data_IF_128090668228
#
_entry.id   IF_128090668228
#
_cell.length_a   1.000
_cell.length_b   1.000
_cell.length_c   1.000
_cell.angle_alpha   90.00
_cell.angle_beta   90.00
_cell.angle_gamma   90.00
#
_symmetry.space_group_name_H-M   'P 1'
#
loop_
_entity.id
_entity.type
_entity.pdbx_description
1 polymer ?
#
# COMPACT_ATOMS: atom_id res chain seq x y z
N UNK A 1 42.05 1.97 12.45
CA UNK A 1 43.31 1.55 13.54
C UNK A 1 43.78 0.29 13.56
N UNK A 2 42.59 -0.65 13.68
CA UNK A 2 42.85 -2.31 13.66
C UNK A 2 42.90 -3.09 12.19
N UNK A 3 42.06 -2.43 11.32
CA UNK A 3 42.68 -3.39 9.85
C UNK A 3 44.36 -3.11 9.74
N UNK A 4 44.80 -2.16 10.08
CA UNK A 4 46.27 -1.71 9.68
C UNK A 4 47.25 -1.95 10.01
N UNK A 5 46.96 -2.26 11.57
CA UNK A 5 47.77 -3.43 12.41
C UNK A 5 47.88 -4.82 12.22
N UNK A 6 46.55 -5.59 11.62
CA UNK A 6 46.31 -6.81 11.04
C UNK A 6 47.17 -7.07 9.92
N UNK A 7 47.10 -6.18 8.92
CA UNK A 7 47.48 -6.20 7.52
C UNK A 7 49.19 -6.44 8.29
N UNK A 8 49.78 -5.11 9.00
CA UNK A 8 51.62 -5.45 8.75
C UNK A 8 51.77 -6.64 10.03
N UNK A 9 51.25 -7.21 10.50
CA UNK A 9 51.24 -8.31 11.48
C UNK A 9 51.50 -9.26 10.60
N UNK A 10 50.31 -9.49 9.47
CA UNK A 10 49.97 -10.62 8.22
C UNK A 10 51.23 -10.55 7.38
N UNK A 11 51.90 -9.60 7.10
CA UNK A 11 52.79 -9.76 5.65
C UNK A 11 53.69 -9.60 5.92
N UNK A 12 54.29 -11.27 4.92
CA UNK A 12 55.70 -11.42 4.86
C UNK A 12 56.91 -10.93 4.78
N UNK A 13 57.91 -11.03 5.99
CA UNK A 13 58.99 -10.23 5.20
C UNK A 13 59.34 -10.21 3.87
N UNK A 14 60.33 -8.77 3.85
CA UNK A 14 60.49 -8.70 2.61
C UNK A 14 61.75 -9.54 1.76
N UNK A 15 61.08 -10.32 0.96
CA UNK A 15 62.05 -11.52 0.57
C UNK A 15 62.65 -11.38 -0.93
N UNK A 16 64.30 -11.60 -0.60
CA UNK A 16 64.95 -10.76 -1.91
C UNK A 16 65.33 -12.22 -2.58
N UNK A 17 64.51 -13.53 -2.51
CA UNK A 17 64.76 -14.84 -3.25
C UNK A 17 65.68 -15.68 -2.91
N UNK A 18 66.89 -15.64 -1.69
CA UNK A 18 67.87 -16.52 -1.71
C UNK A 18 67.96 -17.43 -0.10
N UNK A 19 66.93 -16.98 0.59
CA UNK A 19 66.71 -17.55 2.04
C UNK A 19 66.27 -19.15 1.77
N UNK A 20 66.93 -19.59 3.16
CA UNK A 20 66.21 -21.24 2.77
C UNK A 20 65.26 -20.90 4.05
N UNK A 21 63.92 -21.27 3.43
CA UNK A 21 62.58 -21.54 4.04
C UNK A 21 62.46 -22.23 5.42
N UNK A 22 62.24 -21.51 6.96
CA UNK A 22 61.71 -22.41 7.65
C UNK A 22 60.42 -23.20 7.34
N UNK A 23 60.42 -24.13 7.74
CA UNK A 23 58.82 -25.17 7.47
C UNK A 23 57.81 -24.22 8.42
N UNK A 24 57.37 -23.20 6.96
CA UNK A 24 56.21 -22.43 7.20
C UNK A 24 56.16 -21.90 6.07
N UNK A 25 55.12 -22.34 5.36
CA UNK A 25 54.68 -22.44 3.64
C UNK A 25 53.36 -21.24 4.08
N UNK A 26 53.31 -19.66 3.65
CA UNK A 26 52.83 -18.55 3.62
C UNK A 26 51.85 -18.94 2.32
N UNK A 27 50.90 -19.38 2.29
CA UNK A 27 49.63 -18.94 0.71
C UNK A 27 48.97 -18.10 1.30
N UNK A 28 48.63 -16.68 0.61
CA UNK A 28 47.32 -16.08 0.46
C UNK A 28 46.57 -16.89 -0.11
N UNK A 29 45.30 -17.11 0.45
CA UNK A 29 43.99 -18.16 0.23
C UNK A 29 43.23 -16.17 -0.31
N UNK A 30 42.17 -16.55 -1.38
CA UNK A 30 40.93 -15.55 -1.73
C UNK A 30 39.84 -16.30 -0.07
N UNK A 31 39.55 -14.55 -0.17
CA UNK A 31 38.27 -14.81 1.00
C UNK A 31 37.41 -16.19 0.66
N UNK A 32 36.74 -16.39 -0.48
CA UNK A 32 35.94 -17.02 -0.51
C UNK A 32 36.29 -18.69 -0.52
N UNK A 33 37.87 -18.98 -0.78
CA UNK A 33 38.18 -20.37 -0.59
C UNK A 33 38.41 -20.45 1.01
N UNK A 34 38.52 -19.20 1.63
CA UNK A 34 38.79 -19.23 3.53
C UNK A 34 37.63 -19.48 3.89
N UNK A 35 36.11 -18.79 3.21
CA UNK A 35 34.77 -19.42 3.59
C UNK A 35 34.48 -20.74 3.12
N UNK A 36 34.94 -21.49 2.55
CA UNK A 36 34.59 -22.69 2.02
C UNK A 36 35.26 -24.01 2.99
N UNK A 37 35.99 -23.51 3.90
CA UNK A 37 36.35 -24.38 5.34
C UNK A 37 35.39 -24.28 5.97
N UNK A 38 34.69 -23.33 6.17
CA UNK A 38 33.36 -23.20 7.37
C UNK A 38 32.06 -23.44 6.67
N UNK A 39 32.21 -24.73 6.20
CA UNK A 39 30.57 -25.59 5.89
C UNK A 39 29.45 -25.30 7.18
N UNK A 40 29.51 -25.05 8.04
CA UNK A 40 28.27 -24.61 9.19
C UNK A 40 28.44 -23.59 9.22
N UNK A 41 28.52 -22.20 8.75
CA UNK A 41 28.14 -21.10 8.87
C UNK A 41 26.85 -20.72 8.29
N UNK A 42 25.89 -20.41 8.73
CA UNK A 42 24.85 -20.36 8.04
C UNK A 42 24.74 -19.04 8.28
N UNK A 43 24.57 -18.45 6.69
CA UNK A 43 24.67 -16.76 6.51
C UNK A 43 23.33 -16.11 7.19
N UNK A 44 23.00 -15.47 8.11
CA UNK A 44 21.91 -14.70 8.83
C UNK A 44 21.84 -14.21 7.33
N UNK A 45 20.28 -13.57 6.48
CA UNK A 45 19.93 -12.70 6.21
C UNK A 45 19.99 -11.41 6.85
N UNK A 46 21.00 -10.28 6.59
CA UNK A 46 21.37 -9.32 7.25
C UNK A 46 20.89 -8.12 6.27
N UNK A 47 20.02 -7.60 5.98
CA UNK A 47 20.25 -6.01 5.32
C UNK A 47 20.33 -5.00 6.22
N UNK A 48 20.90 -4.61 5.70
CA UNK A 48 21.17 -2.70 6.52
C UNK A 48 19.65 -2.19 6.79
N UNK A 49 19.40 -1.70 7.84
CA UNK A 49 18.68 -0.77 8.00
C UNK A 49 17.17 -1.75 7.94
N UNK A 50 16.95 -2.64 7.70
CA UNK A 50 16.23 -3.81 7.60
C UNK A 50 15.29 -3.95 9.12
N UNK A 51 14.34 -4.35 9.03
CA UNK A 51 13.02 -4.43 10.06
C UNK A 51 13.50 -6.39 10.30
N UNK A 52 13.22 -6.68 12.11
CA UNK A 52 13.31 -7.98 12.24
C UNK A 52 12.10 -8.67 11.48
N UNK A 53 11.98 -9.98 10.60
CA UNK A 53 11.12 -10.66 9.68
C UNK A 53 10.93 -11.64 10.77
N UNK A 54 11.91 -12.48 11.27
CA UNK A 54 11.80 -13.85 11.62
C UNK A 54 13.21 -14.26 12.00
N UNK A 55 12.94 -15.34 12.55
CA UNK A 55 14.65 -16.39 12.76
C UNK A 55 14.73 -17.68 12.06
N UNK A 56 15.83 -17.79 11.90
CA UNK A 56 16.15 -19.02 10.74
C UNK A 56 15.65 -20.20 11.91
N UNK A 57 14.93 -21.52 11.57
CA UNK A 57 14.81 -22.55 12.14
C UNK A 57 16.08 -23.11 12.76
N UNK A 58 16.74 -23.34 12.33
CA UNK A 58 18.12 -24.25 12.55
C UNK A 58 18.96 -23.83 13.73
N UNK A 59 18.81 -22.37 13.74
CA UNK A 59 19.62 -21.20 14.64
C UNK A 59 19.16 -20.62 15.59
N UNK A 60 18.43 -20.40 15.29
CA UNK A 60 17.44 -19.09 15.64
C UNK A 60 18.29 -17.71 15.70
N UNK A 61 19.04 -17.65 13.98
CA UNK A 61 19.92 -16.77 13.85
C UNK A 61 18.65 -15.39 13.38
N UNK A 62 18.26 -14.28 13.50
CA UNK A 62 17.74 -13.30 13.18
C UNK A 62 17.57 -12.60 11.35
N UNK A 63 16.18 -12.90 11.04
CA UNK A 63 16.38 -12.23 9.79
C UNK A 63 15.54 -11.01 9.21
N UNK A 64 16.73 -9.69 9.00
CA UNK A 64 16.26 -8.81 8.91
C UNK A 64 16.45 -8.89 7.21
N UNK A 65 15.04 -7.58 6.54
CA UNK A 65 15.15 -7.06 5.56
C UNK A 65 14.49 -5.89 5.77
N UNK A 66 15.44 -4.89 4.45
CA UNK A 66 14.97 -3.55 4.30
C UNK A 66 14.27 -3.70 2.75
N UNK A 67 12.73 -3.57 3.05
CA UNK A 67 12.28 -4.16 1.62
C UNK A 67 12.40 -2.38 0.50
N UNK A 68 13.35 -1.58 0.99
CA UNK A 68 13.48 -0.25 0.08
C UNK A 68 14.87 -0.58 -0.33
N UNK A 69 15.91 -1.46 -0.40
CA UNK A 69 17.34 -1.99 -0.81
C UNK A 69 16.98 -2.73 -2.37
N UNK A 70 15.43 -3.15 -2.40
CA UNK A 70 14.99 -3.86 -3.60
C UNK A 70 14.43 -3.11 -4.40
N UNK A 71 14.35 -3.98 -5.71
CA UNK A 71 13.81 -2.83 -7.00
C UNK A 71 12.50 -2.45 -6.70
N UNK A 72 11.87 -4.09 -6.13
CA UNK A 72 10.33 -3.37 -5.65
C UNK A 72 9.95 -3.75 -4.31
N UNK A 73 9.10 -2.35 -3.51
CA UNK A 73 9.19 -2.58 -2.27
C UNK A 73 8.16 -3.16 -2.05
N UNK A 74 7.44 -3.46 -2.58
CA UNK A 74 6.05 -4.40 -1.99
C UNK A 74 6.90 -5.90 -1.45
N UNK A 75 5.71 -6.04 -0.57
CA UNK A 75 5.65 -7.25 0.38
C UNK A 75 4.28 -8.19 -0.12
N UNK A 76 3.94 -8.96 -0.01
CA UNK A 76 3.24 -10.52 -0.15
C UNK A 76 3.50 -11.23 1.06
N UNK A 77 2.21 -10.97 2.47
CA UNK A 77 1.74 -11.81 3.02
C UNK A 77 0.90 -12.83 2.99
N UNK A 78 1.14 -14.24 2.95
CA UNK A 78 0.56 -15.08 2.31
C UNK A 78 0.23 -16.24 3.67
N UNK A 79 -1.11 -16.73 3.61
CA UNK A 79 -1.61 -17.66 4.66
C UNK A 79 -2.65 -18.30 4.97
N UNK A 80 -2.88 -19.34 5.68
CA UNK A 80 -4.50 -19.76 6.45
C UNK A 80 -4.97 -18.66 7.09
N UNK A 81 -6.00 -18.66 7.31
CA UNK A 81 -7.18 -17.94 8.35
C UNK A 81 -6.47 -18.33 9.55
N UNK A 82 -6.64 -17.56 10.69
CA UNK A 82 -5.21 -17.77 12.11
C UNK A 82 -3.91 -18.41 12.03
N UNK A 83 -3.23 -18.26 10.67
CA UNK A 83 -1.61 -18.58 10.70
C UNK A 83 -1.24 -17.12 11.14
N UNK A 84 -1.29 -15.93 11.67
CA UNK A 84 -0.90 -14.99 12.10
C UNK A 84 -0.40 -13.72 11.15
N UNK A 85 -1.53 -14.04 9.84
CA UNK A 85 -1.37 -12.78 8.86
C UNK A 85 -1.21 -11.41 9.51
N UNK A 86 -2.41 -11.37 10.04
CA UNK A 86 -2.68 -9.52 10.80
C UNK A 86 -1.62 -9.25 12.15
N UNK A 87 -0.93 -10.35 12.75
CA UNK A 87 -0.16 -10.32 13.65
C UNK A 87 1.20 -9.89 12.68
N UNK A 88 1.84 -10.46 11.77
CA UNK A 88 2.79 -10.41 11.32
C UNK A 88 2.81 -8.85 10.66
N UNK A 89 1.63 -8.52 9.81
CA UNK A 89 1.68 -7.11 9.31
C UNK A 89 1.73 -6.29 10.38
N UNK A 90 0.76 -6.49 11.51
CA UNK A 90 0.93 -5.40 12.40
C UNK A 90 2.38 -4.82 13.16
N UNK A 91 3.00 -6.49 13.21
CA UNK A 91 4.41 -6.18 13.71
C UNK A 91 5.63 -5.48 12.75
N UNK A 92 5.40 -5.95 11.46
CA UNK A 92 5.84 -5.44 10.53
C UNK A 92 6.30 -4.06 10.34
N UNK A 93 4.66 -3.36 10.23
CA UNK A 93 4.59 -1.97 9.94
C UNK A 93 5.32 -1.40 11.04
N UNK A 94 4.95 -1.86 12.82
CA UNK A 94 5.63 -1.04 14.00
C UNK A 94 7.23 -1.05 13.97
N UNK A 95 7.49 -2.09 13.54
CA UNK A 95 9.06 -2.02 13.29
C UNK A 95 9.63 -0.79 12.45
N UNK A 96 8.65 -1.19 10.78
CA UNK A 96 8.91 0.05 10.01
C UNK A 96 8.79 1.16 10.55
N UNK A 97 7.86 1.50 11.31
CA UNK A 97 7.86 3.29 11.47
C UNK A 97 8.39 3.43 12.71
N UNK A 98 9.04 2.38 13.31
CA UNK A 98 10.47 2.84 14.28
C UNK A 98 11.55 2.89 13.46
N UNK A 99 12.01 2.63 12.69
CA UNK A 99 12.82 2.57 12.13
C UNK A 99 12.89 3.60 11.04
N UNK A 100 11.54 3.94 10.50
CA UNK A 100 11.47 4.93 9.40
C UNK A 100 10.49 5.81 9.72
N UNK A 101 10.25 7.10 10.63
CA UNK A 101 9.20 7.37 11.27
C UNK A 101 8.66 8.81 9.95
N UNK A 102 9.23 8.83 9.12
CA UNK A 102 8.98 9.63 7.51
C UNK A 102 7.91 8.65 6.89
N UNK A 103 7.59 7.47 7.41
CA UNK A 103 6.83 6.49 6.49
C UNK A 103 5.07 7.02 7.14
N UNK A 104 4.94 7.20 6.01
CA UNK A 104 3.45 7.66 6.36
C UNK A 104 2.65 5.80 5.97
N UNK A 105 1.50 5.53 6.29
CA UNK A 105 0.77 4.36 6.44
C UNK A 105 -0.90 4.56 6.44
N UNK A 106 -1.27 3.85 5.80
CA UNK A 106 -2.95 3.71 5.04
C UNK A 106 -3.22 2.02 5.53
N UNK A 107 -3.96 2.19 6.26
CA UNK A 107 -4.53 0.75 6.40
C UNK A 107 -6.11 0.49 5.71
N UNK A 108 -6.07 0.00 4.83
CA UNK A 108 -7.07 -0.90 4.48
C UNK A 108 -7.72 -1.91 5.08
N UNK A 109 -8.92 -1.79 5.87
CA UNK A 109 -9.08 -2.62 6.77
C UNK A 109 -10.58 -3.16 6.62
N UNK A 110 -11.23 -3.63 5.78
CA UNK A 110 -12.33 -4.52 5.39
C UNK A 110 -13.08 -4.96 6.52
N UNK A 111 -12.15 -5.92 7.53
CA UNK A 111 -12.37 -6.33 8.75
C UNK A 111 -12.49 -5.88 9.68
N UNK A 112 -12.00 -4.43 10.63
CA UNK A 112 -12.08 -3.48 11.12
C UNK A 112 -10.76 -4.34 12.27
N UNK A 113 -10.08 -4.94 11.69
CA UNK A 113 -9.01 -6.03 12.91
C UNK A 113 -8.50 -4.64 13.42
N UNK A 114 -7.58 -3.83 12.49
CA UNK A 114 -6.17 -2.72 12.49
C UNK A 114 -6.65 -1.75 13.92
N UNK A 115 -8.20 -1.50 14.07
CA UNK A 115 -8.63 -0.20 14.41
C UNK A 115 -8.24 0.13 16.11
N UNK A 116 -7.64 -1.06 16.59
CA UNK A 116 -6.95 -0.99 17.94
C UNK A 116 -6.07 -0.54 18.24
N UNK A 117 -4.75 -1.59 16.72
CA UNK A 117 -3.78 -1.24 16.73
C UNK A 117 -3.54 0.52 16.66
N UNK A 118 -3.80 0.82 15.11
CA UNK A 118 -3.81 2.28 14.86
C UNK A 118 -4.13 3.37 16.14
N UNK A 119 -5.31 2.83 16.55
CA UNK A 119 -5.44 4.01 18.00
C UNK A 119 -4.05 4.41 19.20
N UNK A 120 -3.88 2.41 19.31
CA UNK A 120 -2.12 2.69 20.34
C UNK A 120 -1.45 3.45 19.68
N UNK A 121 -0.72 3.72 18.61
CA UNK A 121 0.09 4.19 18.38
C UNK A 121 -0.32 5.85 17.64
N UNK A 122 -1.13 6.54 18.31
CA UNK A 122 -1.77 7.39 17.96
C UNK A 122 -2.50 7.92 16.80
N UNK A 123 -2.87 7.05 15.93
CA UNK A 123 -3.30 7.11 14.53
C UNK A 123 -5.01 7.19 14.38
N UNK A 124 -5.10 7.94 12.99
CA UNK A 124 -6.99 7.69 13.01
C UNK A 124 -7.11 7.02 12.68
N UNK A 125 -8.34 6.45 13.26
CA UNK A 125 -9.26 5.72 12.27
C UNK A 125 -10.23 6.17 11.71
N UNK A 126 -10.52 5.67 10.28
CA UNK A 126 -11.58 6.31 9.65
C UNK A 126 -12.53 5.41 9.22
N UNK A 127 -13.79 5.67 9.70
CA UNK A 127 -15.09 4.45 9.80
C UNK A 127 -16.04 4.81 8.37
N UNK A 128 -16.39 4.60 7.49
CA UNK A 128 -17.16 4.43 6.34
C UNK A 128 -18.68 3.92 6.83
N UNK A 129 -19.69 4.63 6.31
CA UNK A 129 -20.80 4.31 6.16
C UNK A 129 -22.10 5.23 6.53
N UNK A 130 -23.34 4.60 6.23
CA UNK A 130 -24.38 5.29 6.28
C UNK A 130 -24.25 6.45 7.10
N UNK A 131 -23.80 6.49 8.53
CA UNK A 131 -24.40 7.18 10.02
C UNK A 131 -22.50 7.96 9.88
N UNK A 132 -21.56 7.48 9.65
CA UNK A 132 -20.42 8.07 9.24
C UNK A 132 -20.37 9.82 8.78
N UNK A 133 -19.80 10.63 9.70
CA UNK A 133 -19.60 11.64 9.58
C UNK A 133 -18.36 11.86 8.18
N UNK A 134 -17.87 11.03 7.93
CA UNK A 134 -16.35 11.09 7.12
C UNK A 134 -16.65 10.24 5.54
N UNK A 135 -16.73 11.22 4.69
CA UNK A 135 -17.46 11.39 3.09
C UNK A 135 -16.24 11.23 2.34
N UNK A 136 -15.99 10.60 1.52
CA UNK A 136 -14.97 10.54 0.67
C UNK A 136 -15.76 10.86 -0.99
N UNK A 137 -15.41 11.27 -1.97
CA UNK A 137 -16.16 11.61 -2.98
C UNK A 137 -15.25 11.10 -4.12
N UNK A 138 -16.11 10.15 -4.48
CA UNK A 138 -15.36 9.70 -6.08
C UNK A 138 -15.65 10.39 -7.24
N UNK A 139 -16.08 11.42 -7.23
CA UNK A 139 -16.05 12.45 -8.29
C UNK A 139 -15.22 13.53 -8.30
N UNK A 140 -14.13 13.50 -6.82
CA UNK A 140 -13.03 14.42 -6.71
C UNK A 140 -12.06 14.39 -7.74
N UNK A 141 -11.77 15.26 -8.41
CA UNK A 141 -10.61 15.01 -9.40
C UNK A 141 -9.47 15.52 -8.93
N UNK A 142 -9.06 15.66 -7.44
CA UNK A 142 -7.64 16.10 -6.89
C UNK A 142 -6.90 14.21 -6.73
N UNK A 143 -8.22 13.58 -7.14
CA UNK A 143 -7.22 11.98 -7.04
C UNK A 143 -5.97 11.96 -8.66
N UNK A 144 -6.84 12.61 -9.83
CA UNK A 144 -5.81 12.79 -11.08
C UNK A 144 -5.21 14.05 -11.06
N UNK A 145 -4.38 14.77 -10.01
CA UNK A 145 -3.70 15.68 -9.72
C UNK A 145 -5.01 16.95 -10.25
N UNK A 146 -6.02 17.27 -10.43
CA UNK A 146 -6.57 17.84 -11.04
C UNK A 146 -7.20 17.57 -12.34
N UNK A 147 -6.74 17.01 -13.31
CA UNK A 147 -7.24 16.27 -14.67
C UNK A 147 -8.39 15.67 -14.41
N UNK A 148 -9.75 16.71 -15.03
CA UNK A 148 -10.85 16.71 -14.98
C UNK A 148 -11.20 15.69 -16.55
N UNK A 149 -10.70 15.68 -17.14
CA UNK A 149 -10.75 14.79 -18.55
C UNK A 149 -10.81 13.50 -17.95
N UNK A 150 -9.53 12.91 -17.40
CA UNK A 150 -9.03 11.96 -16.85
C UNK A 150 -10.01 11.67 -15.83
N UNK A 151 -10.13 12.08 -14.54
CA UNK A 151 -11.49 12.02 -13.92
C UNK A 151 -12.53 11.56 -14.54
N UNK A 152 -12.97 12.37 -15.25
CA UNK A 152 -14.21 12.18 -16.59
C UNK A 152 -14.37 10.29 -17.29
N UNK A 153 -13.00 10.41 -18.02
CA UNK A 153 -13.25 8.81 -18.42
C UNK A 153 -13.15 7.71 -17.08
N UNK A 154 -12.45 8.07 -16.02
CA UNK A 154 -12.22 7.00 -14.91
C UNK A 154 -13.32 6.91 -13.80
N UNK A 155 -14.54 8.07 -13.93
CA UNK A 155 -15.63 8.03 -13.14
C UNK A 155 -16.78 7.22 -14.21
N UNK A 156 -16.77 7.60 -15.20
CA UNK A 156 -17.69 6.63 -16.65
C UNK A 156 -17.32 5.07 -16.55
N UNK A 157 -15.99 5.09 -17.06
CA UNK A 157 -15.43 3.33 -17.16
C UNK A 157 -16.48 2.85 -14.92
N UNK A 158 -15.80 3.29 -13.66
CA UNK A 158 -15.84 2.92 -12.22
C UNK A 158 -17.74 2.04 -12.57
N UNK A 159 -18.43 3.55 -13.18
CA UNK A 159 -20.15 3.58 -12.77
C UNK A 159 -20.61 2.16 -13.77
N UNK A 160 -20.11 2.15 -15.07
CA UNK A 160 -20.34 1.11 -15.65
C UNK A 160 -19.78 -0.65 -15.85
N UNK A 161 -19.24 -0.40 -14.65
CA UNK A 161 -18.24 -1.60 -14.25
C UNK A 161 -19.29 -2.00 -12.71
N UNK A 162 -19.62 -0.93 -12.34
CA UNK A 162 -21.02 -0.84 -11.19
C UNK A 162 -22.21 -1.22 -11.37
N UNK A 163 -22.89 -1.16 -12.72
CA UNK A 163 -23.88 -1.13 -13.50
C UNK A 163 -23.45 -2.15 -14.70
N UNK A 164 -23.44 -3.35 -14.53
CA UNK A 164 -23.16 -4.12 -15.62
C UNK A 164 -24.27 -4.32 -16.70
N UNK A 165 -25.42 -4.23 -16.06
CA UNK A 165 -26.77 -4.16 -16.91
C UNK A 165 -26.75 -3.08 -17.53
N UNK A 166 -26.20 -2.40 -17.52
CA UNK A 166 -26.57 -1.23 -18.51
C UNK A 166 -26.37 -1.06 -19.99
N UNK A 167 -27.53 -1.02 -20.64
CA UNK A 167 -27.69 -0.84 -21.87
C UNK A 167 -26.91 0.00 -22.79
N UNK A 168 -26.60 0.05 -23.90
CA UNK A 168 -25.64 0.79 -24.78
C UNK A 168 -25.79 2.30 -25.08
N UNK A 169 -27.52 2.75 -24.84
CA UNK A 169 -28.07 4.12 -24.93
C UNK A 169 -27.94 4.61 -23.56
N UNK A 170 -27.58 3.69 -22.89
CA UNK A 170 -27.64 4.41 -20.84
C UNK A 170 -26.01 4.51 -20.82
N UNK A 171 -25.61 3.89 -21.02
CA UNK A 171 -24.33 4.23 -21.19
C UNK A 171 -23.22 5.46 -22.12
N UNK A 172 -24.00 5.36 -22.93
CA UNK A 172 -23.83 6.86 -23.38
C UNK A 172 -24.14 7.99 -22.92
N UNK A 173 -25.72 7.24 -22.94
CA UNK A 173 -26.28 8.94 -21.66
C UNK A 173 -25.21 9.05 -20.94
N UNK A 174 -24.64 8.43 -19.74
CA UNK A 174 -23.91 8.10 -18.79
C UNK A 174 -22.60 9.11 -19.09
N UNK A 175 -21.84 8.68 -20.20
CA UNK A 175 -20.64 9.33 -20.80
C UNK A 175 -20.92 10.79 -21.20
N UNK A 176 -22.08 10.91 -21.47
CA UNK A 176 -22.40 12.51 -21.86
C UNK A 176 -22.73 13.20 -20.43
N UNK A 177 -23.57 12.96 -19.64
CA UNK A 177 -23.84 13.48 -18.61
C UNK A 177 -22.45 13.33 -17.73
N UNK A 178 -21.69 12.69 -17.31
CA UNK A 178 -20.20 12.79 -16.54
C UNK A 178 -18.90 13.60 -17.39
N UNK A 179 -19.31 13.65 -18.95
CA UNK A 179 -18.51 15.07 -19.81
C UNK A 179 -18.97 16.05 -19.25
N UNK A 180 -20.14 16.43 -19.37
CA UNK A 180 -20.88 17.82 -19.18
C UNK A 180 -20.44 18.17 -17.39
N UNK A 181 -20.75 17.08 -16.35
CA UNK A 181 -20.14 17.60 -15.17
C UNK A 181 -19.00 17.84 -15.16
N UNK A 182 -17.94 17.48 -15.65
CA UNK A 182 -16.83 17.98 -15.51
C UNK A 182 -16.47 19.11 -16.64
N UNK A 183 -17.31 19.16 -17.72
CA UNK A 183 -17.28 20.73 -18.33
C UNK A 183 -17.47 21.58 -17.26
N UNK A 184 -18.63 21.62 -16.29
CA UNK A 184 -19.31 22.83 -15.73
C UNK A 184 -18.47 23.78 -14.99
N UNK A 185 -16.85 23.64 -14.63
CA UNK A 185 -15.72 25.08 -14.33
C UNK A 185 -15.24 24.20 -12.98
N UNK A 186 -14.53 24.75 -12.00
CA UNK A 186 -13.78 24.25 -11.18
C UNK A 186 -14.20 23.76 -9.53
N UNK A 187 -15.95 23.69 -9.60
CA UNK A 187 -16.92 23.25 -8.42
C UNK A 187 -15.91 21.90 -8.46
N UNK A 188 -16.06 21.14 -7.29
CA UNK A 188 -15.76 19.75 -7.01
C UNK A 188 -17.20 18.96 -7.56
N UNK A 189 -17.54 18.30 -8.29
CA UNK A 189 -18.68 17.97 -8.23
C UNK A 189 -19.32 16.72 -7.69
N UNK A 190 -20.19 16.47 -7.62
CA UNK A 190 -21.08 15.33 -6.64
C UNK A 190 -22.27 14.85 -7.03
N UNK A 191 -22.30 13.15 -6.62
CA UNK A 191 -23.72 12.50 -7.42
C UNK A 191 -24.79 13.25 -7.37
N UNK A 192 -25.06 14.13 -6.78
CA UNK A 192 -26.53 15.15 -6.97
C UNK A 192 -26.28 15.90 -8.61
N UNK A 193 -25.05 16.21 -8.87
CA UNK A 193 -24.82 16.89 -9.66
C UNK A 193 -24.90 16.43 -11.00
N UNK A 194 -24.08 15.07 -10.80
CA UNK A 194 -24.52 13.79 -11.80
C UNK A 194 -25.75 13.52 -11.97
N UNK A 195 -26.35 13.09 -11.55
CA UNK A 195 -27.96 13.02 -11.70
C UNK A 195 -28.61 13.77 -12.64
N UNK A 196 -28.08 15.68 -12.14
CA UNK A 196 -28.94 16.53 -12.81
C UNK A 196 -28.41 16.60 -14.26
N UNK A 197 -27.28 15.91 -14.46
CA UNK A 197 -26.89 16.06 -16.14
C UNK A 197 -27.22 15.08 -16.71
N UNK A 198 -28.09 13.80 -16.25
CA UNK A 198 -28.57 12.81 -17.21
C UNK A 198 -30.12 13.23 -17.96
N UNK A 199 -29.58 13.36 -19.10
CA UNK A 199 -31.22 13.80 -19.79
C UNK A 199 -32.07 12.83 -19.71
N UNK A 200 -33.41 13.78 -19.35
CA UNK A 200 -34.83 13.07 -18.82
C UNK A 200 -35.40 12.43 -20.31
N UNK A 201 -35.81 11.26 -20.17
CA UNK A 201 -36.40 10.45 -21.39
C UNK A 201 -36.65 9.03 -21.21
N UNK A 202 -37.73 8.45 -21.70
CA UNK A 202 -37.82 7.39 -22.01
C UNK A 202 -36.64 6.31 -21.88
N UNK A 203 -35.22 6.63 -22.62
CA UNK A 203 -34.35 5.74 -23.02
C UNK A 203 -33.26 5.51 -21.45
N UNK A 204 -33.70 6.53 -20.67
CA UNK A 204 -32.66 7.00 -19.55
C UNK A 204 -33.39 7.02 -17.93
N UNK A 205 -34.77 6.51 -18.22
CA UNK A 205 -35.66 6.56 -17.14
C UNK A 205 -34.94 5.60 -15.93
N UNK A 206 -34.34 4.20 -16.92
CA UNK A 206 -33.86 2.99 -15.67
C UNK A 206 -32.23 3.57 -15.32
N UNK A 207 -31.53 4.32 -16.16
CA UNK A 207 -30.29 5.01 -15.45
C UNK A 207 -30.59 5.67 -14.45
N UNK A 208 -31.30 6.96 -14.47
CA UNK A 208 -32.26 7.49 -13.17
C UNK A 208 -32.47 6.71 -11.99
N UNK A 209 -33.17 5.76 -12.43
CA UNK A 209 -33.31 4.54 -11.35
C UNK A 209 -32.09 4.43 -10.68
N UNK A 210 -31.23 3.64 -11.16
CA UNK A 210 -29.61 3.16 -11.16
C UNK A 210 -29.12 3.91 -10.47
N UNK A 211 -29.14 5.28 -10.33
CA UNK A 211 -28.28 6.53 -9.88
C UNK A 211 -28.64 7.03 -8.32
N UNK A 212 -30.50 6.68 -8.83
CA UNK A 212 -30.72 7.34 -6.99
C UNK A 212 -30.55 7.02 -6.23
N UNK A 213 -30.25 5.50 -6.09
CA UNK A 213 -28.92 4.95 -4.56
C UNK A 213 -28.17 6.15 -3.64
N UNK A 214 -27.58 6.96 -4.77
CA UNK A 214 -26.87 7.98 -4.41
C UNK A 214 -26.66 9.02 -4.26
N UNK A 215 -28.21 9.34 -4.46
CA UNK A 215 -28.78 10.83 -4.35
C UNK A 215 -29.55 10.31 -2.63
N UNK A 216 -30.34 9.07 -2.73
CA UNK A 216 -31.74 9.17 -1.22
C UNK A 216 -31.71 7.99 -0.68
N UNK A 217 -30.52 6.98 -1.57
CA UNK A 217 -30.64 5.31 -0.92
C UNK A 217 -29.73 5.41 0.03
N UNK A 218 -28.38 3.93 -0.26
CA UNK A 218 -27.84 3.40 0.61
C UNK A 218 -26.44 4.04 0.16
N UNK A 219 -26.58 4.30 -1.05
CA UNK A 219 -24.91 4.92 -1.17
C UNK A 219 -24.99 6.53 -1.24
N UNK A 220 -25.77 7.51 -0.52
CA UNK A 220 -25.91 8.74 0.14
C UNK A 220 -24.62 9.06 0.72
N UNK A 221 -24.10 8.52 1.29
CA UNK A 221 -22.80 8.46 2.10
C UNK A 221 -21.60 9.50 0.85
N UNK A 222 -21.83 8.93 -0.05
CA UNK A 222 -20.53 9.24 -1.33
C UNK A 222 -21.19 10.84 -2.00
N UNK A 223 -22.38 10.89 -1.70
CA UNK A 223 -22.74 12.20 -2.34
C UNK A 223 -22.82 13.62 -1.91
N UNK A 224 -21.62 13.97 -1.51
CA UNK A 224 -21.21 15.26 -0.81
C UNK A 224 -19.54 15.55 -0.99
N UNK A 225 -19.23 16.93 -0.54
CA UNK A 225 -17.79 16.92 -0.76
C UNK A 225 -17.02 15.93 0.31
N UNK A 226 -15.92 15.46 0.14
CA UNK A 226 -14.80 14.93 0.89
C UNK A 226 -14.55 15.46 1.93
N UNK A 227 -14.90 14.75 2.95
CA UNK A 227 -14.83 15.33 4.36
C UNK A 227 -13.68 14.88 5.60
N UNK A 228 -12.59 13.88 4.74
CA UNK A 228 -12.13 13.62 5.35
C UNK A 228 -10.67 14.64 5.97
N UNK A 229 -10.58 14.65 6.82
CA UNK A 229 -9.40 15.01 7.20
C UNK A 229 -8.41 14.45 8.39
N UNK A 230 -7.11 14.33 7.50
CA UNK A 230 -6.20 13.54 8.31
C UNK A 230 -5.04 14.52 9.06
N UNK A 231 -4.47 14.62 9.84
CA UNK A 231 -3.65 15.26 10.41
C UNK A 231 -2.47 13.96 11.09
N UNK A 232 -2.41 12.79 11.04
CA UNK A 232 -1.75 11.96 11.38
C UNK A 232 -0.99 11.02 10.11
N UNK A 233 0.30 10.59 10.19
CA UNK A 233 0.46 9.61 9.34
C UNK A 233 0.35 7.84 9.68
N UNK A 234 -0.80 7.76 10.23
CA UNK A 234 -1.33 6.29 10.69
C UNK A 234 -2.45 6.36 10.47
N UNK A 235 -3.33 5.98 9.32
CA UNK A 235 -4.60 5.79 9.12
C UNK A 235 -4.94 4.49 9.03
N UNK A 236 -6.14 4.32 9.55
CA UNK A 236 -6.75 2.90 9.17
C UNK A 236 -8.20 3.20 8.64
N UNK A 237 -8.50 2.97 7.15
CA UNK A 237 -9.93 3.05 6.88
C UNK A 237 -10.33 1.68 7.07
N UNK A 238 -11.54 1.64 8.03
CA UNK A 238 -12.93 0.59 8.54
C UNK A 238 -13.54 0.82 7.56
N UNK A 239 -14.29 -0.40 6.80
CA UNK A 239 -15.29 -0.46 5.93
C UNK A 239 -16.70 -0.82 6.19
N UNK A 240 -16.72 -1.75 7.92
CA UNK A 240 -17.64 -2.40 8.35
C UNK A 240 -18.77 -1.71 8.41
N UNK A 241 -19.21 -0.16 7.99
CA UNK A 241 -20.10 0.55 8.07
C UNK A 241 -20.75 0.42 6.86
N UNK A 242 -20.26 -0.30 5.62
CA UNK A 242 -20.64 -0.30 4.11
C UNK A 242 -21.25 -1.86 4.07
N UNK A 243 -22.20 -1.52 3.49
CA UNK A 243 -22.91 -2.94 2.95
C UNK A 243 -22.20 -3.67 1.55
N UNK A 244 -21.97 -5.28 2.47
CA UNK A 244 -21.15 -5.77 1.56
C UNK A 244 -21.03 -5.50 -0.12
N UNK A 245 -22.02 -5.74 -0.56
CA UNK A 245 -22.86 -5.03 -1.85
C UNK A 245 -21.97 -3.95 -2.55
N UNK A 246 -21.76 -2.81 -1.80
CA UNK A 246 -21.59 -1.61 -1.99
C UNK A 246 -19.94 -1.83 -1.92
N UNK A 247 -19.27 -2.91 -1.08
CA UNK A 247 -17.50 -2.68 -0.55
C UNK A 247 -16.73 -2.50 -1.94
N UNK A 248 -17.31 -3.43 -3.01
CA UNK A 248 -16.80 -3.65 -4.32
C UNK A 248 -16.15 -1.69 -4.83
N UNK A 249 -17.26 -1.08 -4.65
CA UNK A 249 -17.14 0.53 -5.07
C UNK A 249 -16.44 0.95 -4.30
N UNK A 250 -16.47 1.10 -3.11
CA UNK A 250 -15.33 1.79 -2.05
C UNK A 250 -13.96 1.64 -2.33
N UNK A 251 -13.37 0.26 -3.07
CA UNK A 251 -12.69 -0.16 -3.11
C UNK A 251 -11.63 0.15 -4.43
N UNK A 252 -13.11 0.61 -5.72
CA UNK A 252 -12.45 0.36 -6.64
C UNK A 252 -11.75 1.91 -7.15
N UNK A 253 -11.80 3.17 -6.18
CA UNK A 253 -11.42 4.01 -7.03
C UNK A 253 -10.44 4.80 -5.79
#
# INVERSE_FOLDING_TARGET
CLANAVREALAAPGLTGSEVRSAGYWQTLQTDGLAAFYPFVDEAVLEPGGVLVGLLLQDAAPVFLDRWSHASHSWGIFGATGSGKTFATALTLLRTRWIRPEVGVVLLDPLGEFGGFVRALGGTVLTFGAESEVRLNPLDPISTGGDRAEKAGRVGAILRTLFPSLRDEESAALDAAVSRLYDRGPEIPVFSDLLAEVDRGPATERLEALLEPFRSGSLRSVNGPTSVNVETDIVSVDFRGIPEDHLPFHLAY
#
